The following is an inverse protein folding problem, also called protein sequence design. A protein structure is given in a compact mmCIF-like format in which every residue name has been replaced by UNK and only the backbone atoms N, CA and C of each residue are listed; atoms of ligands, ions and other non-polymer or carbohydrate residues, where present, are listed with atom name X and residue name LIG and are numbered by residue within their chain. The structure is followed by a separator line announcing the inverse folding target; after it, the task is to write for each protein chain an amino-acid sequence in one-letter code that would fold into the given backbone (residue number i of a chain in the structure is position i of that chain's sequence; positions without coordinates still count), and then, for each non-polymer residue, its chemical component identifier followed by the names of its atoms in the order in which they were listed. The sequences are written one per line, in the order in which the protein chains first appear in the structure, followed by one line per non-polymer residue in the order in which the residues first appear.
data_IF_820229512207
#
_entry.id   IF_820229512207
#
_cell.length_a   1.000
_cell.length_b   1.000
_cell.length_c   1.000
_cell.angle_alpha   90.00
_cell.angle_beta   90.00
_cell.angle_gamma   90.00
#
_symmetry.space_group_name_H-M   'P 1'
#
loop_
_entity.id
_entity.type
_entity.pdbx_description
1 polymer ?
#
# COMPACT_ATOMS: atom_id res chain seq x y z
N UNK A 1 -14.01 -22.93 -14.38
CA UNK A 1 -13.00 -21.65 -14.91
C UNK A 1 -12.32 -20.96 -13.44
N UNK A 2 -11.56 -21.38 -12.53
CA UNK A 2 -10.81 -21.14 -11.69
C UNK A 2 -9.91 -19.63 -12.00
N UNK A 3 -10.03 -18.86 -11.69
CA UNK A 3 -9.20 -17.39 -11.65
C UNK A 3 -7.50 -17.85 -10.51
N UNK A 4 -6.86 -18.10 -11.18
CA UNK A 4 -5.42 -18.09 -10.64
C UNK A 4 -5.34 -17.23 -9.85
N UNK A 5 -4.98 -17.56 -8.33
CA UNK A 5 -4.00 -16.54 -7.57
C UNK A 5 -3.04 -16.31 -7.29
N UNK A 6 -2.53 -16.09 -8.81
CA UNK A 6 -0.97 -15.47 -8.74
C UNK A 6 -1.28 -14.04 -9.12
N UNK A 7 -0.74 -12.89 -8.27
CA UNK A 7 -0.74 -11.43 -8.05
C UNK A 7 -0.05 -10.78 -6.80
N UNK A 8 -0.10 -11.70 -5.96
CA UNK A 8 0.83 -11.05 -4.55
C UNK A 8 1.97 -11.48 -3.91
N UNK A 9 2.64 -12.42 -4.40
CA UNK A 9 3.94 -12.63 -4.10
C UNK A 9 5.16 -12.29 -5.14
N UNK A 10 5.10 -10.49 -5.26
CA UNK A 10 6.41 -10.19 -6.03
C UNK A 10 7.28 -9.65 -4.87
N UNK A 11 8.11 -10.04 -4.44
CA UNK A 11 9.33 -10.05 -4.11
C UNK A 11 9.56 -9.06 -2.85
N UNK A 12 9.22 -9.40 -1.62
CA UNK A 12 10.31 -8.51 -0.51
C UNK A 12 11.23 -9.97 -0.68
N UNK A 13 12.03 -9.58 -1.06
CA UNK A 13 13.88 -10.79 -1.38
C UNK A 13 13.96 -11.09 0.21
N UNK A 14 13.36 -12.11 0.52
CA UNK A 14 14.67 -12.47 1.89
C UNK A 14 14.06 -13.86 1.71
N UNK A 15 15.04 -14.81 1.26
CA UNK A 15 15.15 -15.99 1.44
C UNK A 15 14.56 -16.89 2.39
N UNK A 16 14.35 -17.91 2.01
CA UNK A 16 13.09 -19.05 2.84
C UNK A 16 13.82 -19.01 4.56
N UNK A 17 14.46 -18.49 4.84
CA UNK A 17 15.14 -18.58 6.38
C UNK A 17 15.22 -17.10 7.18
N UNK A 18 14.96 -16.08 6.75
CA UNK A 18 14.93 -14.83 7.33
C UNK A 18 13.54 -14.75 8.34
N UNK A 19 14.10 -14.46 9.17
CA UNK A 19 12.47 -14.05 10.50
C UNK A 19 12.47 -12.49 9.92
N UNK A 20 11.05 -12.76 9.48
CA UNK A 20 9.51 -11.53 9.67
C UNK A 20 10.13 -11.11 10.80
N UNK A 21 10.81 -9.66 11.15
CA UNK A 21 10.84 -9.15 11.96
C UNK A 21 9.47 -8.26 12.06
N UNK A 22 8.93 -7.82 11.23
CA UNK A 22 7.35 -7.06 11.36
C UNK A 22 5.88 -7.95 11.92
N UNK A 23 6.48 -9.10 11.93
CA UNK A 23 5.05 -10.48 12.23
C UNK A 23 5.09 -10.26 13.77
N UNK A 24 4.13 -9.88 14.18
CA UNK A 24 3.67 -9.92 15.37
C UNK A 24 3.84 -9.00 16.21
N UNK A 25 4.12 -7.61 15.86
CA UNK A 25 3.93 -6.41 16.35
C UNK A 25 3.12 -5.69 16.81
N UNK A 26 2.69 -5.03 17.96
CA UNK A 26 1.42 -4.38 18.21
C UNK A 26 1.09 -3.17 17.41
N UNK A 27 -0.50 -3.41 17.09
CA UNK A 27 -0.49 -2.39 16.43
C UNK A 27 -0.34 -0.69 16.77
N UNK A 28 -0.10 -0.58 18.26
CA UNK A 28 0.74 0.66 18.79
C UNK A 28 2.13 1.03 17.68
N UNK A 29 2.80 0.38 18.06
CA UNK A 29 4.54 -0.01 17.47
C UNK A 29 4.66 0.20 16.16
N UNK A 30 3.42 -0.88 15.26
CA UNK A 30 3.31 -0.76 13.98
C UNK A 30 2.76 0.58 13.64
N UNK A 31 2.22 1.31 14.26
CA UNK A 31 1.57 2.90 13.56
C UNK A 31 2.71 3.74 13.89
N UNK A 32 3.45 3.58 14.81
CA UNK A 32 4.46 4.28 14.67
C UNK A 32 5.70 4.04 13.51
N UNK A 33 6.13 3.39 13.55
CA UNK A 33 7.28 2.66 12.84
C UNK A 33 6.68 3.20 10.74
N UNK A 34 5.17 2.91 11.00
CA UNK A 34 4.28 2.96 9.85
C UNK A 34 4.85 4.62 9.27
N UNK A 35 4.25 5.40 10.54
CA UNK A 35 3.99 7.12 10.62
C UNK A 35 5.98 7.77 9.63
N UNK A 36 6.98 6.98 10.32
CA UNK A 36 8.43 7.61 10.10
C UNK A 36 8.48 6.79 8.77
N UNK A 37 8.37 5.47 8.17
CA UNK A 37 8.13 4.89 6.79
C UNK A 37 7.62 6.15 5.81
N UNK A 38 6.01 6.65 6.13
CA UNK A 38 5.44 7.36 5.63
C UNK A 38 6.21 8.47 5.21
N UNK A 39 6.59 9.15 6.26
CA UNK A 39 7.52 10.60 5.71
C UNK A 39 8.45 10.26 5.22
N UNK A 40 9.53 9.40 5.26
CA UNK A 40 10.29 8.90 4.87
C UNK A 40 9.91 8.56 3.24
N UNK A 41 8.62 8.09 3.14
CA UNK A 41 8.73 7.92 1.85
C UNK A 41 8.01 9.16 0.58
N UNK A 42 7.52 10.35 1.37
CA UNK A 42 6.77 11.18 0.80
C UNK A 42 8.42 12.29 0.52
N UNK A 43 9.50 12.28 1.62
CA UNK A 43 10.59 12.87 1.41
C UNK A 43 11.24 12.54 0.34
N UNK A 44 11.28 10.82 0.44
CA UNK A 44 11.44 10.67 -1.26
C UNK A 44 10.93 10.83 -2.50
N UNK A 45 9.73 10.79 -2.13
CA UNK A 45 8.72 11.47 -3.67
C UNK A 45 9.14 12.44 -4.10
N UNK A 46 9.22 13.84 -2.94
CA UNK A 46 9.75 15.16 -3.28
C UNK A 46 10.71 15.60 -3.80
N UNK A 47 11.83 14.49 -3.51
CA UNK A 47 12.96 14.13 -4.47
C UNK A 47 12.77 13.72 -5.72
N UNK A 48 12.23 12.78 -5.95
CA UNK A 48 11.83 12.23 -7.37
C UNK A 48 12.62 10.81 -7.51
N UNK A 49 12.80 10.70 -6.32
CA UNK A 49 13.28 9.02 -6.18
C UNK A 49 11.95 8.64 -5.94
N UNK A 50 10.80 7.93 -7.03
CA UNK A 50 9.53 7.71 -6.98
C UNK A 50 10.10 6.20 -6.71
N UNK A 51 10.94 5.43 -7.10
CA UNK A 51 11.27 3.80 -6.91
C UNK A 51 11.49 3.78 -5.02
N UNK A 52 12.49 4.19 -5.15
CA UNK A 52 12.64 4.40 -2.72
C UNK A 52 10.81 4.67 -2.05
N UNK A 53 10.08 5.43 -2.86
CA UNK A 53 9.10 6.16 -2.18
C UNK A 53 8.12 4.77 -2.09
N UNK A 54 8.14 4.24 -3.16
CA UNK A 54 7.73 2.90 -3.87
C UNK A 54 7.59 2.02 -2.64
N UNK A 55 8.66 1.56 -2.58
CA UNK A 55 9.65 0.44 -1.67
C UNK A 55 9.17 0.73 0.14
N UNK A 56 9.20 2.20 0.40
CA UNK A 56 8.81 2.29 1.40
C UNK A 56 7.35 2.21 1.89
N UNK A 57 6.66 2.29 0.93
CA UNK A 57 5.57 2.24 1.32
C UNK A 57 4.86 1.16 0.93
N UNK A 58 5.25 0.24 0.59
CA UNK A 58 5.51 -1.20 0.41
C UNK A 58 5.72 -2.18 1.74
N UNK A 59 6.69 -1.65 2.38
CA UNK A 59 7.36 -1.89 4.05
C UNK A 59 5.83 -1.71 4.72
N UNK A 60 5.12 -0.15 4.58
CA UNK A 60 4.27 0.40 5.59
C UNK A 60 3.33 -0.38 5.58
N UNK A 61 2.51 -0.70 4.19
CA UNK A 61 1.65 -1.85 3.69
C UNK A 61 2.08 -3.06 4.72
N UNK A 62 2.90 -3.88 4.34
CA UNK A 62 3.98 -5.29 5.26
C UNK A 62 3.19 -5.06 6.56
N UNK A 63 3.74 -4.15 7.20
CA UNK A 63 3.91 -3.75 8.78
C UNK A 63 2.47 -4.04 8.97
N UNK A 64 1.82 -3.04 8.42
CA UNK A 64 -0.01 -2.98 8.38
C UNK A 64 -0.64 -3.87 8.53
N UNK A 65 -0.36 -5.22 7.52
CA UNK A 65 -1.49 -6.16 7.45
C UNK A 65 -0.69 -7.54 8.39
N UNK A 66 0.62 -7.06 8.76
CA UNK A 66 1.02 -8.38 9.67
C UNK A 66 0.95 -8.13 11.10
N UNK A 67 0.62 -7.00 11.66
CA UNK A 67 0.70 -6.35 13.40
C UNK A 67 -0.29 -7.19 13.87
N UNK A 68 -0.82 -7.10 14.95
CA UNK A 68 -1.57 -7.93 16.04
C UNK A 68 -2.74 -6.70 16.76
N UNK A 69 -3.83 -7.13 15.83
CA UNK A 69 -5.10 -5.98 16.23
C UNK A 69 -5.84 -6.05 17.41
N UNK A 70 -6.11 -5.73 18.68
CA UNK A 70 -6.55 -5.73 19.41
C UNK A 70 -7.91 -5.91 19.53
N UNK A 71 -8.56 -4.70 18.78
CA UNK A 71 -9.91 -4.72 18.98
C UNK A 71 -10.28 -3.70 17.85
N UNK A 72 -11.60 -3.39 17.21
CA UNK A 72 -12.25 -3.20 16.72
C UNK A 72 -11.69 -1.41 15.91
N UNK A 73 -11.37 -1.11 17.23
CA UNK A 73 -10.70 0.43 17.16
C UNK A 73 -9.59 0.75 16.48
N UNK A 74 -8.60 -0.03 17.13
CA UNK A 74 -7.26 -0.67 16.21
C UNK A 74 -7.65 -0.83 14.89
N UNK A 75 -8.27 -2.07 14.68
CA UNK A 75 -8.65 -2.49 13.20
C UNK A 75 -9.11 -1.22 12.48
N UNK A 76 -10.15 -0.20 12.20
CA UNK A 76 -10.78 0.75 12.11
C UNK A 76 -9.36 2.03 11.64
N UNK A 77 -8.99 2.36 12.43
CA UNK A 77 -7.71 2.84 12.37
C UNK A 77 -6.36 2.43 11.41
N UNK A 78 -6.04 1.14 11.97
CA UNK A 78 -5.41 0.28 10.71
C UNK A 78 -6.11 0.66 9.33
N UNK A 79 -6.85 0.35 8.74
CA UNK A 79 -7.73 0.35 7.74
C UNK A 79 -7.58 1.72 7.05
N UNK A 80 -8.29 2.72 7.91
CA UNK A 80 -8.32 4.36 7.11
C UNK A 80 -6.04 4.62 7.03
N UNK A 81 -5.39 4.04 7.79
CA UNK A 81 -4.14 4.08 7.29
C UNK A 81 -3.62 3.20 6.22
N UNK A 82 -4.08 2.04 5.86
CA UNK A 82 -3.59 1.31 4.65
C UNK A 82 -4.61 2.10 3.59
N UNK A 83 -5.58 2.39 3.41
CA UNK A 83 -6.24 3.33 2.60
C UNK A 83 -5.42 4.19 1.94
N UNK A 84 -5.18 5.27 3.23
CA UNK A 84 -4.23 5.94 2.90
C UNK A 84 -2.59 5.96 2.35
N UNK A 85 -2.22 5.07 2.69
CA UNK A 85 -1.11 4.09 2.43
C UNK A 85 -1.12 3.65 0.73
N UNK A 86 -2.16 2.58 0.31
CA UNK A 86 -2.44 2.31 -0.96
C UNK A 86 -2.75 3.64 -1.75
N UNK A 87 -3.29 4.62 -1.71
CA UNK A 87 -3.51 5.81 -2.07
C UNK A 87 -1.75 6.65 -2.33
N UNK A 88 -1.57 6.45 -2.49
CA UNK A 88 0.16 7.04 -1.88
C UNK A 88 0.76 6.26 -3.02
N UNK A 89 0.87 4.47 -2.72
CA UNK A 89 1.42 4.19 -3.79
C UNK A 89 0.72 3.97 -5.40
N UNK A 90 -0.65 4.23 -5.02
CA UNK A 90 -1.70 4.55 -6.62
C UNK A 90 -0.48 5.88 -7.22
N UNK A 91 -0.59 7.21 -6.49
CA UNK A 91 -0.24 8.15 -7.01
C UNK A 91 1.39 7.82 -7.67
N UNK A 92 2.39 7.12 -6.66
CA UNK A 92 3.69 6.60 -7.01
C UNK A 92 3.81 6.07 -8.73
N UNK A 93 3.00 5.19 -8.67
CA UNK A 93 2.70 4.10 -9.82
C UNK A 93 2.29 4.83 -11.00
N UNK A 94 1.48 5.31 -10.49
CA UNK A 94 0.96 6.37 -11.92
C UNK A 94 1.97 7.30 -12.22
N UNK A 95 2.87 7.86 -11.10
CA UNK A 95 4.21 8.98 -11.69
C UNK A 95 5.40 7.83 -12.39
N UNK A 96 5.46 6.46 -11.92
CA UNK A 96 6.15 5.23 -12.33
C UNK A 96 5.96 4.84 -14.04
N UNK A 97 4.75 5.18 -14.10
CA UNK A 97 4.29 4.73 -15.85
C UNK A 97 4.09 3.27 -15.45
N UNK A 98 3.45 2.55 -13.98
CA UNK A 98 3.07 1.26 -14.04
C UNK A 98 1.45 1.07 -13.71
N UNK A 99 1.03 1.85 -14.70
CA UNK A 99 -0.71 1.93 -14.14
C UNK A 99 -1.15 0.39 -13.79
N UNK A 100 -1.06 -0.54 -13.94
CA UNK A 100 -1.76 -1.93 -13.78
C UNK A 100 -1.33 -2.05 -12.19
N UNK A 101 -0.07 -1.53 -11.56
CA UNK A 101 -0.17 -1.53 -10.12
C UNK A 101 -1.01 -0.14 -9.39
N UNK A 102 -1.02 0.38 -9.96
CA UNK A 102 -2.08 1.95 -9.52
C UNK A 102 -3.30 1.21 -9.76
N UNK A 103 -3.49 0.69 -10.67
CA UNK A 103 -4.95 0.23 -10.72
C UNK A 103 -5.30 -1.29 -9.45
N UNK A 104 -4.34 -2.24 -9.20
CA UNK A 104 -4.28 -2.96 -8.27
C UNK A 104 -4.50 -2.01 -6.79
N UNK A 105 -3.86 -0.82 -6.51
CA UNK A 105 -3.56 -0.67 -5.39
C UNK A 105 -4.86 -0.20 -5.22
N UNK A 106 -5.63 0.85 -6.40
CA UNK A 106 -7.27 0.99 -5.51
C UNK A 106 -7.88 -0.12 -5.30
N UNK A 107 -7.85 -1.54 -6.25
CA UNK A 107 -8.61 -2.36 -6.08
C UNK A 107 -8.27 -2.62 -4.06
N UNK A 108 -6.89 -2.90 -4.04
CA UNK A 108 -7.01 -3.04 -2.35
C UNK A 108 -7.72 -2.28 -1.29
N UNK A 109 -7.65 -0.71 -2.14
CA UNK A 109 -9.02 0.60 -1.00
C UNK A 109 -10.12 -0.17 -1.49
N UNK A 110 -10.53 -0.65 -2.65
CA UNK A 110 -12.08 -0.88 -2.53
C UNK A 110 -12.62 -1.88 -1.76
N UNK A 111 -11.18 -2.77 -1.47
CA UNK A 111 -11.70 -4.52 0.33
C UNK A 111 -11.64 -3.68 1.04
N UNK A 112 -11.69 -2.38 1.32
CA UNK A 112 -11.48 -1.65 2.61
C UNK A 112 -12.52 -0.86 2.88
N UNK A 113 -12.68 0.74 1.96
CA UNK A 113 -13.86 0.85 1.98
C UNK A 113 -14.70 1.38 0.50
N UNK A 114 -15.83 2.17 0.39
CA UNK A 114 -16.69 2.41 -0.71
C UNK A 114 -15.77 3.75 -1.35
N UNK A 115 -15.35 2.82 -2.38
CA UNK A 115 -14.26 4.22 -2.91
C UNK A 115 -15.16 5.22 -3.56
N UNK A 116 -16.36 5.59 -4.23
CA UNK A 116 -17.12 6.14 -4.57
C UNK A 116 -17.14 7.29 -3.24
N UNK A 117 -16.70 7.30 -1.96
CA UNK A 117 -16.86 8.82 -1.31
C UNK A 117 -15.27 9.16 -1.01
N UNK A 118 -13.80 9.01 -2.24
CA UNK A 118 -13.33 9.15 -1.88
C UNK A 118 -12.69 9.57 -3.21
N UNK A 119 -12.67 11.19 -3.93
CA UNK A 119 -12.49 11.60 -5.09
C UNK A 119 -10.77 11.83 -5.24
N UNK A 120 -9.78 11.61 -4.48
CA UNK A 120 -8.44 10.95 -4.85
C UNK A 120 -8.62 10.07 -5.18
N UNK A 121 -9.17 8.95 -4.58
CA UNK A 121 -8.98 7.35 -4.93
C UNK A 121 -9.44 7.29 -6.73
N UNK A 122 -10.41 7.64 -6.78
CA UNK A 122 -11.08 7.68 -7.98
C UNK A 122 -10.72 8.73 -9.40
N UNK A 123 -9.89 9.72 -8.84
CA UNK A 123 -9.06 10.06 -9.32
C UNK A 123 -7.69 9.40 -10.38
N UNK A 124 -7.30 8.76 -9.41
CA UNK A 124 -5.91 7.71 -9.67
C UNK A 124 -5.99 6.81 -10.33
N UNK A 125 -7.81 6.16 -10.24
CA UNK A 125 -8.35 4.57 -10.63
C UNK A 125 -8.33 5.67 -12.08
N UNK A 126 -8.89 6.86 -12.84
CA UNK A 126 -9.40 7.14 -13.94
C UNK A 126 -8.26 7.54 -14.23
N UNK A 127 -6.56 7.90 -14.20
CA UNK A 127 -5.20 7.94 -14.42
C UNK A 127 -4.71 6.58 -14.71
N UNK A 128 -4.88 5.84 -13.88
CA UNK A 128 -4.65 4.23 -14.16
C UNK A 128 -5.41 4.17 -15.74
N UNK A 129 -6.81 3.43 -15.51
CA UNK A 129 -7.52 3.03 -16.60
C UNK A 129 -7.31 4.01 -17.93
N UNK A 130 -7.30 5.19 -18.49
CA UNK A 130 -6.91 5.81 -19.29
C UNK A 130 -5.22 5.95 -19.95
N UNK A 131 -4.34 5.45 -19.12
CA UNK A 131 -3.31 4.49 -19.84
C UNK A 131 -3.43 3.44 -20.11
N UNK A 132 -3.67 2.17 -19.33
CA UNK A 132 -4.28 0.73 -19.86
C UNK A 132 -5.17 0.61 -20.81
N UNK A 133 -5.65 1.79 -21.42
CA UNK A 133 -6.69 2.06 -22.82
C UNK A 133 -5.82 2.28 -23.92
N UNK A 134 -4.87 3.01 -23.78
CA UNK A 134 -4.02 3.36 -24.82
C UNK A 134 -2.64 2.38 -24.93
#
# INVERSE_FOLDING_TARGET
MALDASFVELEYGGGANEPDYWASQSYAKAKETVAEIRNTAKTAYQRHQISNAIENFKTAVHILRKCQLKNDAEQKEQEETLIAVYTSLAVCYNSWHTPEAAFNSVNEIRRLCDINQNAKVLYQEGKALLKLGD
#
